data_IF_581630632887
#
_entry.id   IF_581630632887
#
_cell.length_a   1.000
_cell.length_b   1.000
_cell.length_c   1.000
_cell.angle_alpha   90.00
_cell.angle_beta   90.00
_cell.angle_gamma   90.00
#
_symmetry.space_group_name_H-M   'P 1'
#
loop_
_entity.id
_entity.type
_entity.pdbx_description
1 polymer ?
#
# COMPACT_ATOMS: atom_id res chain seq x y z
N UNK A 1 8.26 9.35 5.79
CA UNK A 1 9.27 8.55 6.84
C UNK A 1 10.28 7.63 5.31
N UNK A 2 11.46 8.07 5.19
CA UNK A 2 12.58 7.07 4.56
C UNK A 2 12.99 6.33 5.51
N UNK A 3 13.20 5.25 4.75
CA UNK A 3 14.04 4.35 5.26
C UNK A 3 15.17 3.51 4.26
N UNK A 4 16.57 3.15 4.47
CA UNK A 4 17.61 2.22 4.12
C UNK A 4 17.80 1.37 4.98
N UNK A 5 17.47 0.46 4.47
CA UNK A 5 17.93 -1.02 4.35
C UNK A 5 19.29 -1.17 3.69
N UNK A 6 20.47 -1.74 4.24
CA UNK A 6 21.48 -2.39 3.49
C UNK A 6 22.25 -3.86 4.42
N UNK A 7 21.97 -5.10 3.30
CA UNK A 7 22.33 -6.15 3.58
C UNK A 7 23.74 -6.04 4.23
N UNK A 8 23.62 -6.99 5.12
CA UNK A 8 24.62 -7.21 5.96
C UNK A 8 25.75 -8.57 6.10
N UNK A 9 25.43 -9.42 4.90
CA UNK A 9 26.51 -10.78 4.54
C UNK A 9 26.54 -10.91 3.10
N UNK A 10 27.40 -11.93 2.61
CA UNK A 10 27.78 -12.16 0.94
C UNK A 10 26.45 -12.22 0.64
N UNK A 11 26.03 -13.57 1.33
CA UNK A 11 24.77 -14.27 0.98
C UNK A 11 23.90 -13.25 0.80
N UNK A 12 23.41 -12.17 1.53
CA UNK A 12 22.62 -11.12 1.51
C UNK A 12 21.57 -11.05 2.50
N UNK A 13 21.56 -12.13 3.36
CA UNK A 13 20.46 -12.33 4.53
C UNK A 13 20.27 -11.97 5.43
N UNK A 14 21.54 -10.86 6.14
CA UNK A 14 21.33 -10.43 7.55
C UNK A 14 21.54 -9.11 6.82
N UNK A 15 21.12 -7.98 7.12
CA UNK A 15 20.23 -6.90 7.05
C UNK A 15 20.76 -5.45 8.64
N UNK A 16 21.40 -4.13 8.27
CA UNK A 16 20.97 -2.77 8.99
C UNK A 16 20.33 -2.25 8.03
N UNK A 17 19.48 -1.20 9.33
CA UNK A 17 18.49 0.08 9.00
C UNK A 17 18.68 1.08 9.21
N UNK A 18 18.67 2.05 8.51
CA UNK A 18 18.41 3.62 8.95
C UNK A 18 17.06 4.07 8.61
N UNK A 19 16.41 5.38 9.45
CA UNK A 19 15.05 5.37 9.21
C UNK A 19 15.08 6.80 9.54
N UNK A 20 14.68 7.71 8.80
CA UNK A 20 14.42 9.21 8.65
C UNK A 20 12.55 9.53 8.84
N UNK A 21 12.68 10.53 9.78
CA UNK A 21 11.29 11.26 9.64
C UNK A 21 11.67 12.61 8.87
N UNK A 22 10.81 12.75 7.74
CA UNK A 22 11.69 13.63 6.87
C UNK A 22 10.19 14.53 6.81
N UNK A 23 10.29 15.54 6.22
CA UNK A 23 8.93 16.89 6.28
C UNK A 23 8.81 17.51 5.30
N UNK A 24 7.54 17.35 4.45
CA UNK A 24 7.76 18.11 3.16
C UNK A 24 8.34 19.71 3.32
N UNK A 25 8.26 20.45 1.99
CA UNK A 25 8.33 21.52 1.90
C UNK A 25 7.15 22.27 1.54
N UNK A 26 7.25 23.40 2.03
CA UNK A 26 6.32 24.22 2.13
C UNK A 26 4.79 24.30 0.65
N UNK A 27 3.93 23.92 0.91
CA UNK A 27 2.49 24.16 0.04
C UNK A 27 3.10 22.19 -0.48
N UNK A 28 3.95 21.39 -0.18
CA UNK A 28 3.55 19.92 -0.44
C UNK A 28 2.76 18.94 0.62
N UNK A 29 2.47 17.96 -0.14
CA UNK A 29 1.99 17.16 0.88
C UNK A 29 3.08 16.25 1.93
N UNK A 30 4.04 15.73 0.70
CA UNK A 30 4.91 14.57 0.79
C UNK A 30 6.14 15.01 0.17
N UNK A 31 7.34 14.73 0.49
CA UNK A 31 8.50 14.44 0.08
C UNK A 31 9.07 13.67 -0.62
N UNK A 32 9.24 13.42 -1.56
CA UNK A 32 9.39 11.93 -1.68
C UNK A 32 11.11 12.05 -2.12
N UNK A 33 12.00 12.89 -2.28
CA UNK A 33 13.43 13.00 -2.26
C UNK A 33 13.78 12.80 -0.83
N UNK A 34 14.89 11.96 -0.39
CA UNK A 34 15.29 11.65 0.66
C UNK A 34 16.71 12.62 1.23
N UNK A 35 15.67 13.12 2.17
CA UNK A 35 16.64 14.16 2.74
C UNK A 35 17.86 14.07 3.57
N UNK A 36 18.21 12.91 4.02
CA UNK A 36 19.35 12.67 4.93
C UNK A 36 19.67 11.26 4.41
N UNK A 37 19.59 11.27 3.12
CA UNK A 37 20.55 9.88 2.59
C UNK A 37 21.91 9.79 2.45
N UNK A 38 22.66 10.91 2.47
CA UNK A 38 24.12 11.00 2.74
C UNK A 38 23.96 10.39 4.11
N UNK A 39 23.73 10.90 5.02
CA UNK A 39 24.07 10.33 6.74
C UNK A 39 23.58 8.98 7.26
N UNK A 40 22.53 8.75 6.33
CA UNK A 40 21.92 7.45 6.88
C UNK A 40 22.90 6.10 5.50
N UNK A 41 23.50 6.35 4.69
CA UNK A 41 24.52 5.82 4.15
C UNK A 41 25.96 5.68 4.86
N UNK A 42 26.23 6.61 4.99
CA UNK A 42 27.57 6.95 6.27
C UNK A 42 27.17 5.50 6.84
N UNK A 43 26.23 5.86 8.21
CA UNK A 43 26.29 4.81 9.07
C UNK A 43 25.95 3.53 8.79
N UNK A 44 25.36 3.40 7.21
CA UNK A 44 25.35 1.55 7.32
C UNK A 44 26.48 1.72 6.45
N UNK A 45 27.54 2.52 6.03
CA UNK A 45 28.92 1.77 5.49
C UNK A 45 30.09 1.59 6.79
N UNK A 46 29.73 2.43 7.72
CA UNK A 46 30.44 2.28 8.81
C UNK A 46 30.09 1.22 9.83
N UNK A 47 28.92 0.66 9.66
CA UNK A 47 28.10 -0.92 10.33
C UNK A 47 28.58 -1.67 9.42
N UNK A 48 28.54 -1.29 8.02
CA UNK A 48 29.37 -2.73 7.18
C UNK A 48 30.62 -2.75 7.95
N UNK A 49 31.27 -1.77 7.57
CA UNK A 49 33.14 -1.31 7.90
C UNK A 49 33.49 -2.44 9.24
N UNK A 50 32.48 -2.39 10.31
CA UNK A 50 32.53 -2.97 11.56
C UNK A 50 32.47 -4.19 11.54
N UNK A 51 31.14 -4.79 10.87
CA UNK A 51 31.10 -6.04 10.44
C UNK A 51 31.20 -7.03 9.94
N UNK A 52 32.43 -6.32 8.77
CA UNK A 52 33.40 -6.97 8.06
C UNK A 52 35.11 -7.06 8.28
N UNK A 53 35.57 -6.75 9.24
CA UNK A 53 36.79 -6.56 10.00
C UNK A 53 37.89 -5.45 9.30
N UNK A 54 36.77 -4.07 9.35
CA UNK A 54 37.40 -3.18 9.04
C UNK A 54 37.42 -2.82 7.50
N UNK A 55 36.59 -3.35 6.40
CA UNK A 55 36.57 -4.03 5.08
C UNK A 55 35.39 -3.33 4.54
N UNK A 56 35.43 -2.19 3.40
CA UNK A 56 34.40 -1.35 2.82
C UNK A 56 34.05 -2.05 1.59
N UNK A 57 32.56 -2.35 1.16
CA UNK A 57 32.46 -2.82 -0.44
C UNK A 57 33.65 -1.86 -1.71
N UNK A 58 33.57 -3.01 -2.20
CA UNK A 58 33.94 -2.31 -3.36
C UNK A 58 32.74 -1.80 -4.73
N UNK A 59 31.95 -2.34 -4.48
CA UNK A 59 30.73 -2.15 -5.39
C UNK A 59 29.54 -1.84 -4.53
N UNK A 60 28.50 -0.80 -4.75
CA UNK A 60 27.49 -0.65 -3.97
C UNK A 60 26.57 -1.01 -5.63
N UNK A 61 25.21 -1.87 -5.00
CA UNK A 61 23.61 -1.75 -5.90
C UNK A 61 23.17 -1.38 -5.02
N UNK A 62 22.35 -0.53 -5.66
CA UNK A 62 20.81 0.36 -4.85
C UNK A 62 19.67 0.54 -5.66
N UNK A 63 18.84 -0.23 -4.56
CA UNK A 63 17.32 -0.58 -5.00
C UNK A 63 16.47 1.08 -4.19
N UNK A 64 15.97 1.91 -5.58
CA UNK A 64 14.77 2.80 -4.87
C UNK A 64 13.73 2.57 -5.46
N UNK A 65 12.66 2.43 -4.16
CA UNK A 65 10.97 1.98 -4.55
C UNK A 65 10.83 3.59 -4.11
N UNK A 66 9.75 3.39 -5.06
CA UNK A 66 8.63 4.93 -4.81
C UNK A 66 9.11 6.16 -5.29
N UNK A 67 9.46 5.96 -6.68
CA UNK A 67 9.75 7.08 -8.01
C UNK A 67 9.27 6.97 -8.84
N UNK A 68 8.48 7.91 -9.81
CA UNK A 68 7.79 8.07 -10.84
C UNK A 68 9.30 8.72 -11.87
N UNK A 69 8.61 7.97 -13.05
CA UNK A 69 9.21 8.38 -14.55
C UNK A 69 9.68 10.01 -14.67
N UNK A 70 9.26 10.72 -14.30
CA UNK A 70 8.96 12.12 -14.63
C UNK A 70 10.53 12.42 -13.47
N UNK A 71 10.88 12.03 -12.43
CA UNK A 71 11.77 11.75 -11.29
C UNK A 71 13.34 11.78 -11.81
N UNK A 72 13.95 11.11 -12.62
CA UNK A 72 14.82 9.90 -12.95
C UNK A 72 15.79 11.35 -12.93
N UNK A 73 15.51 12.01 -13.97
CA UNK A 73 16.81 13.23 -13.65
C UNK A 73 16.92 13.69 -12.28
N UNK A 74 15.64 14.29 -11.30
CA UNK A 74 15.89 14.62 -9.92
C UNK A 74 16.52 13.83 -9.31
N UNK A 75 16.56 13.03 -9.18
CA UNK A 75 17.30 12.01 -8.66
C UNK A 75 18.56 11.48 -8.86
N UNK A 76 19.31 11.51 -10.12
CA UNK A 76 20.35 11.61 -10.60
C UNK A 76 21.26 12.84 -10.10
N UNK A 77 20.67 13.97 -10.33
CA UNK A 77 20.88 15.13 -9.46
C UNK A 77 20.91 15.29 -7.89
N UNK A 78 20.46 14.63 -7.36
CA UNK A 78 19.95 14.08 -5.89
C UNK A 78 20.56 13.66 -5.01
N UNK A 79 19.72 12.51 -5.62
CA UNK A 79 20.15 11.12 -4.06
C UNK A 79 21.88 10.39 -4.95
N UNK A 80 21.49 10.51 -6.09
CA UNK A 80 23.02 9.44 -6.48
C UNK A 80 24.27 10.88 -6.20
N UNK A 81 24.11 11.88 -6.06
CA UNK A 81 25.06 13.20 -5.81
C UNK A 81 25.08 12.60 -4.14
N UNK A 82 23.92 12.59 -3.20
CA UNK A 82 24.46 12.32 -2.37
C UNK A 82 24.88 11.47 -1.70
N UNK A 83 24.53 9.85 -2.11
CA UNK A 83 25.44 8.72 -2.42
C UNK A 83 27.15 8.72 -2.70
N UNK A 84 27.13 9.55 -3.27
CA UNK A 84 28.61 9.81 -4.01
C UNK A 84 29.15 10.81 -2.50
N UNK A 85 29.03 11.47 -2.37
CA UNK A 85 29.19 12.33 -0.74
C UNK A 85 29.83 11.59 0.12
N UNK A 86 28.68 10.71 0.13
CA UNK A 86 28.00 9.45 1.53
C UNK A 86 29.69 8.73 1.43
N UNK A 87 29.92 8.27 0.11
CA UNK A 87 30.96 7.59 -0.01
C UNK A 87 32.51 7.87 0.09
N UNK A 88 32.70 9.49 -0.45
CA UNK A 88 33.84 10.53 0.41
C UNK A 88 33.88 10.33 1.48
N UNK A 89 33.09 10.49 2.05
CA UNK A 89 32.83 10.66 3.77
C UNK A 89 33.64 9.61 4.25
N UNK A 90 33.61 8.48 3.53
CA UNK A 90 33.84 6.83 4.25
C UNK A 90 35.19 6.31 3.94
N UNK A 91 35.08 6.57 2.88
CA UNK A 91 36.23 5.68 2.02
C UNK A 91 37.35 6.82 2.38
N UNK A 92 38.51 5.95 2.38
CA UNK A 92 40.12 6.88 2.98
C UNK A 92 39.92 7.27 1.55
N UNK A 93 40.77 8.59 1.65
CA UNK A 93 41.03 9.53 0.39
C UNK A 93 42.40 8.85 -0.48
N UNK A 94 43.01 8.06 0.00
CA UNK A 94 44.08 6.77 -0.78
C UNK A 94 43.12 6.15 -1.69
N UNK A 95 41.80 5.71 -0.86
CA UNK A 95 41.55 4.36 -1.82
C UNK A 95 40.16 5.31 -2.76
N UNK A 96 39.88 4.46 -3.52
CA UNK A 96 38.94 4.93 -4.86
C UNK A 96 37.26 4.76 -3.67
N UNK A 97 36.44 5.37 -4.16
CA UNK A 97 35.16 5.60 -3.83
C UNK A 97 34.53 4.25 -4.29
N UNK A 98 33.48 3.43 -3.83
CA UNK A 98 32.79 2.36 -4.66
C UNK A 98 31.94 2.87 -5.87
N UNK A 99 31.98 1.68 -6.66
CA UNK A 99 30.91 1.95 -8.12
C UNK A 99 29.96 1.69 -7.73
N UNK A 100 29.00 2.54 -8.21
CA UNK A 100 27.83 2.39 -7.82
C UNK A 100 26.75 1.99 -9.41
N UNK A 101 26.20 0.90 -8.70
CA UNK A 101 24.78 0.85 -9.82
C UNK A 101 23.41 1.12 -8.89
N UNK A 102 22.53 2.09 -9.72
CA UNK A 102 21.47 2.44 -8.97
C UNK A 102 19.93 2.47 -9.92
N UNK A 103 19.27 1.42 -9.73
CA UNK A 103 18.24 1.02 -9.53
C UNK A 103 16.86 1.16 -9.00
N UNK A 104 15.56 1.98 -9.92
CA UNK A 104 14.58 2.28 -9.32
C UNK A 104 13.72 0.90 -9.41
N UNK A 105 13.18 0.86 -8.47
CA UNK A 105 12.35 -0.69 -8.83
C UNK A 105 10.49 0.15 -8.44
N UNK A 106 9.83 0.05 -9.56
CA UNK A 106 8.43 -0.19 -9.77
C UNK A 106 7.68 -1.26 -9.72
N UNK A 107 7.27 -1.39 -8.24
CA UNK A 107 6.33 -2.48 -7.73
C UNK A 107 4.77 -2.01 -7.95
N UNK A 108 4.32 -0.86 -8.60
CA UNK A 108 2.91 -0.58 -9.10
C UNK A 108 2.65 0.16 -10.41
N UNK A 109 2.54 -0.69 -10.87
CA UNK A 109 2.23 -0.39 -12.37
C UNK A 109 0.93 -1.20 -12.77
N UNK A 110 0.73 -1.05 -14.24
CA UNK A 110 -0.56 -1.61 -15.02
C UNK A 110 -0.24 -2.75 -15.83
N UNK A 111 1.17 -2.69 -16.27
CA UNK A 111 1.65 -3.73 -16.71
C UNK A 111 1.34 -5.03 -15.88
N UNK A 112 0.78 -6.03 -17.21
CA UNK A 112 0.57 -7.30 -16.50
C UNK A 112 1.25 -8.41 -18.01
N UNK A 113 1.55 -9.80 -17.49
CA UNK A 113 2.41 -10.51 -18.40
C UNK A 113 1.52 -12.27 -18.51
N UNK A 114 1.09 -12.62 -19.67
CA UNK A 114 0.75 -13.13 -19.81
C UNK A 114 1.51 -14.42 -20.48
N UNK A 115 0.84 -15.69 -20.15
CA UNK A 115 1.74 -16.51 -21.40
C UNK A 115 0.32 -17.10 -21.66
N UNK A 116 0.37 -17.53 -23.47
CA UNK A 116 -0.73 -18.14 -24.30
C UNK A 116 -0.38 -19.48 -24.74
N UNK A 117 -1.06 -20.48 -24.10
CA UNK A 117 -0.67 -21.76 -24.09
C UNK A 117 -1.16 -22.10 -25.79
N UNK A 118 -0.84 -23.48 -26.04
CA UNK A 118 -1.32 -24.01 -27.46
C UNK A 118 -2.76 -24.40 -27.76
N UNK A 119 -3.46 -24.62 -26.70
CA UNK A 119 -4.66 -24.70 -26.12
C UNK A 119 -5.42 -23.45 -26.22
N UNK A 120 -5.19 -22.12 -26.10
CA UNK A 120 -5.50 -20.79 -26.25
C UNK A 120 -5.64 -20.61 -25.07
N UNK A 121 -5.08 -21.50 -23.83
CA UNK A 121 -5.99 -20.93 -22.99
C UNK A 121 -4.58 -19.56 -22.54
N UNK A 122 -4.60 -19.01 -21.52
CA UNK A 122 -4.03 -17.67 -20.74
C UNK A 122 -4.07 -17.75 -19.63
N UNK A 123 -2.42 -18.20 -19.55
CA UNK A 123 -2.22 -18.27 -17.99
C UNK A 123 -1.03 -17.17 -17.84
N UNK A 124 -0.87 -16.99 -16.03
CA UNK A 124 0.26 -16.70 -15.72
C UNK A 124 1.90 -16.63 -15.76
N UNK A 125 2.60 -15.86 -16.09
CA UNK A 125 4.25 -15.94 -16.42
C UNK A 125 4.73 -16.99 -15.58
N UNK A 126 5.58 -17.73 -15.58
CA UNK A 126 6.65 -18.34 -14.37
C UNK A 126 7.04 -17.40 -13.77
N UNK A 127 7.69 -17.69 -12.82
CA UNK A 127 9.00 -17.00 -11.85
C UNK A 127 9.88 -17.34 -12.68
N UNK A 128 10.56 -16.31 -12.71
CA UNK A 128 12.31 -15.99 -13.33
C UNK A 128 12.02 -15.13 -14.70
N UNK A 129 10.59 -15.18 -15.42
CA UNK A 129 10.82 -14.72 -16.82
C UNK A 129 10.92 -12.99 -16.36
N UNK A 130 11.99 -12.42 -17.28
CA UNK A 130 12.37 -11.43 -17.78
C UNK A 130 11.59 -11.12 -19.00
N UNK A 131 11.37 -9.66 -19.23
CA UNK A 131 11.16 -9.13 -20.59
C UNK A 131 11.93 -7.67 -20.43
N UNK A 132 13.12 -7.91 -21.30
CA UNK A 132 13.94 -6.68 -21.65
C UNK A 132 13.86 -5.77 -22.79
N UNK A 133 13.11 -6.60 -23.74
CA UNK A 133 12.94 -5.92 -25.36
C UNK A 133 11.26 -5.57 -25.58
N UNK A 134 10.97 -4.72 -26.23
CA UNK A 134 9.74 -4.25 -27.09
C UNK A 134 8.60 -3.43 -26.29
N UNK A 135 8.35 -3.87 -24.96
CA UNK A 135 7.52 -3.01 -23.90
C UNK A 135 8.50 -2.33 -23.16
N UNK A 136 9.48 -2.49 -22.73
CA UNK A 136 10.50 -1.73 -22.23
C UNK A 136 11.08 -0.05 -22.70
N UNK A 137 11.45 0.99 -22.12
CA UNK A 137 11.43 2.14 -21.97
C UNK A 137 11.96 2.45 -23.09
N UNK A 138 11.40 3.09 -24.42
CA UNK A 138 12.15 3.36 -25.47
C UNK A 138 13.79 4.65 -25.57
N UNK A 139 13.45 5.17 -23.93
CA UNK A 139 14.65 6.13 -23.88
C UNK A 139 16.00 5.50 -23.13
N UNK A 140 17.15 5.50 -23.90
CA UNK A 140 18.22 4.51 -24.01
C UNK A 140 18.78 4.78 -22.54
N UNK A 141 18.75 5.87 -22.09
CA UNK A 141 19.12 6.78 -21.19
C UNK A 141 18.64 6.38 -19.80
N UNK A 142 17.53 5.74 -19.71
CA UNK A 142 17.03 5.04 -18.32
C UNK A 142 16.12 3.40 -19.05
N UNK A 143 17.24 2.44 -19.28
CA UNK A 143 16.91 1.14 -19.63
C UNK A 143 16.64 -0.08 -18.55
N UNK A 144 15.44 -0.76 -18.87
CA UNK A 144 14.54 -1.52 -17.76
C UNK A 144 14.24 -2.90 -18.50
N UNK A 145 14.08 -3.57 -17.34
CA UNK A 145 13.51 -4.43 -17.54
C UNK A 145 12.87 -5.35 -16.80
N UNK A 146 11.03 -6.15 -16.84
CA UNK A 146 10.41 -6.61 -16.44
C UNK A 146 11.21 -7.86 -15.89
N UNK A 147 10.69 -8.34 -14.30
CA UNK A 147 11.18 -9.56 -14.07
C UNK A 147 9.54 -9.69 -13.36
N UNK A 148 9.33 -10.90 -13.55
CA UNK A 148 8.44 -12.07 -12.67
C UNK A 148 9.24 -12.71 -11.66
N UNK A 149 9.43 -12.27 -10.50
CA UNK A 149 10.32 -12.82 -9.77
C UNK A 149 9.00 -14.04 -9.00
N UNK A 150 7.49 -14.19 -8.69
CA UNK A 150 7.31 -15.10 -8.00
C UNK A 150 6.14 -15.29 -8.44
N UNK A 151 5.78 -16.70 -7.89
CA UNK A 151 3.92 -17.58 -8.12
C UNK A 151 3.23 -16.43 -7.77
N UNK A 152 1.90 -16.27 -8.19
CA UNK A 152 0.65 -15.41 -7.25
C UNK A 152 -0.13 -17.16 -6.79
N UNK A 153 -0.10 -16.55 -5.51
CA UNK A 153 -1.02 -17.23 -4.78
C UNK A 153 -2.85 -17.10 -4.72
N UNK A 154 -3.27 -15.79 -5.42
CA UNK A 154 -4.05 -15.73 -6.11
C UNK A 154 -4.08 -14.47 -7.29
N UNK A 155 -5.06 -14.05 -8.12
CA UNK A 155 -4.97 -13.57 -9.55
C UNK A 155 -3.47 -13.61 -10.18
N UNK A 156 -3.73 -12.56 -10.56
CA UNK A 156 -2.25 -12.07 -11.77
C UNK A 156 -1.31 -11.39 -11.14
N UNK A 157 -0.08 -11.90 -11.92
CA UNK A 157 1.39 -11.91 -11.18
C UNK A 157 1.69 -10.40 -11.38
N UNK A 158 1.70 -9.55 -10.10
CA UNK A 158 2.56 -7.91 -10.40
C UNK A 158 4.12 -8.29 -10.08
N UNK A 159 4.68 -8.00 -11.48
CA UNK A 159 5.77 -8.46 -12.04
C UNK A 159 6.63 -6.75 -11.78
N UNK A 160 7.66 -7.06 -10.84
CA UNK A 160 8.60 -5.85 -10.68
C UNK A 160 8.89 -5.08 -12.02
N UNK A 161 9.05 -3.66 -12.22
CA UNK A 161 9.89 -3.02 -13.56
C UNK A 161 11.11 -2.20 -12.85
N UNK A 162 12.22 -2.72 -13.37
CA UNK A 162 13.61 -2.16 -12.91
C UNK A 162 14.17 -0.99 -14.05
N UNK A 163 14.33 0.37 -13.03
CA UNK A 163 14.89 0.97 -14.48
C UNK A 163 16.42 1.35 -13.58
N UNK A 164 17.23 1.14 -14.76
CA UNK A 164 18.72 1.35 -14.34
C UNK A 164 18.73 2.90 -14.44
N UNK A 165 19.75 3.34 -13.59
CA UNK A 165 19.45 5.15 -13.52
C UNK A 165 21.38 5.01 -13.54
N UNK A 166 21.90 4.44 -12.89
CA UNK A 166 23.25 4.37 -12.93
C UNK A 166 23.78 2.94 -13.02
N UNK A 167 24.90 2.87 -13.74
CA UNK A 167 25.85 1.48 -13.87
C UNK A 167 26.71 2.11 -13.98
N UNK A 168 27.53 2.16 -12.89
CA UNK A 168 29.48 2.46 -13.10
C UNK A 168 30.03 0.97 -13.48
N UNK A 169 29.32 0.20 -12.59
CA UNK A 169 30.17 -1.51 -12.53
C UNK A 169 30.12 -1.98 -14.14
N UNK A 170 29.15 -1.12 -15.30
CA UNK A 170 29.20 -1.73 -16.11
C UNK A 170 28.45 -3.21 -16.44
N UNK A 171 27.48 -3.34 -15.08
CA UNK A 171 26.98 -4.67 -15.61
C UNK A 171 26.01 -5.24 -16.73
N UNK A 172 26.25 -6.20 -16.89
CA UNK A 172 25.25 -6.55 -18.18
C UNK A 172 24.14 -6.79 -17.68
N UNK A 173 23.14 -6.75 -18.76
CA UNK A 173 21.41 -6.43 -18.02
C UNK A 173 21.08 -7.85 -17.72
N UNK A 174 21.45 -8.78 -18.22
CA UNK A 174 21.44 -10.11 -17.76
C UNK A 174 22.16 -11.00 -16.32
N UNK A 175 23.03 -9.65 -15.90
CA UNK A 175 23.49 -9.79 -14.20
C UNK A 175 22.78 -9.42 -13.20
N UNK A 176 21.91 -8.16 -14.05
CA UNK A 176 21.75 -7.28 -13.47
C UNK A 176 20.19 -8.05 -12.64
N UNK A 177 19.45 -8.53 -14.14
CA UNK A 177 18.53 -9.30 -13.96
C UNK A 177 18.19 -10.70 -12.88
N UNK A 178 19.60 -11.80 -13.16
CA UNK A 178 20.14 -12.51 -12.15
C UNK A 178 19.95 -12.79 -10.88
N UNK A 179 20.80 -11.09 -10.44
CA UNK A 179 20.94 -10.20 -9.07
C UNK A 179 19.56 -9.69 -8.44
N UNK A 180 18.72 -9.32 -9.00
CA UNK A 180 16.93 -8.93 -8.83
C UNK A 180 16.87 -10.22 -8.58
N UNK A 181 16.67 -11.47 -9.57
CA UNK A 181 15.93 -12.74 -8.89
C UNK A 181 16.48 -13.00 -7.81
N UNK A 182 17.25 -13.14 -7.39
CA UNK A 182 18.11 -13.73 -6.61
C UNK A 182 18.22 -13.48 -5.46
N UNK A 183 18.50 -12.01 -5.20
CA UNK A 183 17.65 -11.17 -4.43
C UNK A 183 16.36 -11.57 -3.97
N UNK A 184 15.64 -11.59 -4.96
CA UNK A 184 13.72 -11.98 -4.45
C UNK A 184 14.05 -13.45 -3.56
N UNK A 185 14.71 -14.18 -3.54
CA UNK A 185 14.69 -15.87 -2.77
C UNK A 185 15.86 -15.22 -1.21
N UNK A 186 15.96 -13.97 -1.14
CA UNK A 186 16.82 -13.98 0.21
C UNK A 186 16.04 -13.95 1.87
N UNK A 187 14.74 -13.96 1.33
CA UNK A 187 13.88 -12.98 2.54
C UNK A 187 13.49 -14.34 3.53
N UNK A 188 14.16 -14.25 4.39
CA UNK A 188 14.09 -14.76 5.76
C UNK A 188 12.45 -15.10 6.45
N UNK A 189 11.45 -14.06 6.33
CA UNK A 189 10.10 -14.39 6.75
C UNK A 189 9.85 -15.35 5.52
N UNK A 190 9.87 -15.67 4.52
CA UNK A 190 8.67 -16.92 3.66
C UNK A 190 10.30 -18.01 3.77
N UNK A 191 8.60 -19.08 3.12
CA UNK A 191 9.61 -20.22 3.02
C UNK A 191 10.28 -20.23 1.78
N UNK A 192 11.38 -21.66 2.25
CA UNK A 192 12.51 -21.45 0.87
C UNK A 192 12.56 -22.07 -0.05
N UNK A 193 11.09 -22.66 -0.19
CA UNK A 193 10.19 -23.07 -1.50
C UNK A 193 9.32 -21.73 -2.39
N UNK A 194 9.98 -20.53 -1.89
CA UNK A 194 8.72 -19.41 -2.58
C UNK A 194 9.76 -18.18 -2.66
N UNK A 195 9.25 -17.25 -3.50
CA UNK A 195 10.07 -16.24 -3.82
C UNK A 195 9.27 -14.60 -3.64
N UNK A 196 9.90 -13.96 -3.19
CA UNK A 196 9.44 -11.79 -3.22
C UNK A 196 9.04 -12.19 -4.52
N UNK A 197 8.21 -10.90 -4.59
CA UNK A 197 7.92 -9.87 -5.82
C UNK A 197 8.43 -9.01 -5.97
N UNK A 198 9.61 -8.73 -4.93
CA UNK A 198 10.69 -7.75 -5.66
C UNK A 198 11.94 -8.13 -4.45
N UNK A 199 13.11 -7.68 -5.00
CA UNK A 199 14.21 -7.97 -3.63
C UNK A 199 13.76 -7.53 -2.63
N UNK A 200 14.30 -8.70 -1.71
CA UNK A 200 14.00 -8.69 0.16
C UNK A 200 14.43 -7.73 0.37
N UNK A 201 15.56 -7.29 0.19
CA UNK A 201 16.15 -5.31 0.58
C UNK A 201 15.06 -4.63 0.31
N UNK A 202 14.08 -4.83 -0.94
CA UNK A 202 13.15 -3.75 -0.90
C UNK A 202 12.20 -3.84 0.00
N UNK A 203 11.40 -5.21 0.57
CA UNK A 203 10.77 -5.73 1.14
C UNK A 203 10.90 -5.23 2.68
N UNK A 204 12.18 -5.36 3.13
CA UNK A 204 12.88 -5.21 4.28
C UNK A 204 12.95 -3.48 4.76
N UNK A 205 13.49 -2.59 3.47
CA UNK A 205 13.25 -1.44 3.38
C UNK A 205 11.35 -0.69 3.30
N UNK A 206 10.30 -1.27 3.12
CA UNK A 206 8.92 -1.21 2.96
C UNK A 206 9.10 -1.26 4.68
N UNK A 207 9.13 -2.62 5.15
CA UNK A 207 8.96 -3.00 6.15
C UNK A 207 9.57 -2.22 7.82
N UNK A 208 11.19 -1.95 7.02
CA UNK A 208 11.50 -0.61 8.35
C UNK A 208 10.74 0.48 7.90
N UNK A 209 10.57 1.29 6.92
CA UNK A 209 9.47 2.58 6.96
C UNK A 209 8.52 2.05 7.46
N UNK A 210 7.81 1.45 7.43
CA UNK A 210 6.48 0.88 8.26
C UNK A 210 6.37 0.92 9.65
N UNK A 211 7.45 -0.24 9.96
CA UNK A 211 8.13 -0.03 11.17
C UNK A 211 8.64 1.44 11.96
N UNK A 212 9.77 2.11 11.36
CA UNK A 212 9.91 3.65 11.76
C UNK A 212 8.78 4.31 12.05
N UNK A 213 7.42 4.14 11.13
CA UNK A 213 6.26 4.91 11.06
C UNK A 213 5.33 4.51 12.46
N UNK A 214 5.63 2.86 12.49
CA UNK A 214 5.28 2.59 13.93
C UNK A 214 5.49 3.36 14.84
N UNK A 215 7.16 3.42 15.05
CA UNK A 215 8.08 3.55 16.41
C UNK A 215 8.19 5.21 16.51
N UNK A 216 8.32 5.49 15.45
CA UNK A 216 8.08 7.42 15.77
C UNK A 216 6.26 7.32 15.66
N UNK A 217 5.52 6.75 15.68
CA UNK A 217 4.54 7.05 16.44
C UNK A 217 4.28 6.18 17.90
N UNK A 218 4.98 5.75 18.03
CA UNK A 218 5.47 4.68 19.21
C UNK A 218 6.96 3.59 19.87
N UNK A 219 7.63 4.82 20.35
CA UNK A 219 8.57 4.23 21.46
C UNK A 219 10.21 3.73 20.84
N UNK A 220 11.11 4.02 22.26
CA UNK A 220 12.89 4.40 22.14
C UNK A 220 13.49 3.13 21.92
N UNK A 221 14.75 2.59 21.40
CA UNK A 221 15.65 2.10 20.63
C UNK A 221 16.33 1.04 21.79
N UNK A 222 17.40 0.40 20.30
CA UNK A 222 18.21 -0.63 20.57
C UNK A 222 17.96 -2.29 20.27
N UNK A 223 18.68 -3.08 19.65
CA UNK A 223 20.16 -2.88 19.51
C UNK A 223 20.63 -3.95 18.30
N UNK A 224 21.78 -4.26 17.24
CA UNK A 224 22.29 -4.99 16.53
C UNK A 224 22.50 -6.00 16.62
N UNK A 225 22.25 -7.04 15.13
CA UNK A 225 23.69 -7.94 14.51
C UNK A 225 23.91 -7.84 13.05
N UNK A 226 24.56 -8.56 12.28
CA UNK A 226 25.83 -8.28 11.15
C UNK A 226 25.78 -8.80 9.73
N UNK A 227 26.74 -8.49 9.42
CA UNK A 227 27.28 -8.95 7.53
C UNK A 227 28.00 -7.59 6.87
N UNK A 228 28.08 -8.01 5.26
CA UNK A 228 27.72 -7.25 4.00
C UNK A 228 26.64 -6.86 3.24
N UNK A 229 26.69 -5.72 2.73
CA UNK A 229 25.63 -4.61 2.02
C UNK A 229 25.18 -4.75 0.64
N UNK A 230 23.97 -4.61 0.78
CA UNK A 230 22.91 -4.57 -0.47
C UNK A 230 22.20 -3.18 -0.01
N UNK A 231 22.21 -2.10 -0.84
CA UNK A 231 21.69 -0.68 -0.10
C UNK A 231 19.86 -0.62 -1.07
N UNK A 232 19.02 -0.89 0.08
CA UNK A 232 17.82 -0.50 -0.35
C UNK A 232 16.78 0.78 0.01
N UNK A 233 16.24 1.65 -0.65
CA UNK A 233 15.23 2.40 -0.15
C UNK A 233 13.76 2.52 -0.71
N UNK A 234 12.78 2.35 0.66
CA UNK A 234 11.35 2.48 0.77
C UNK A 234 11.30 3.85 1.34
N UNK A 235 10.17 4.34 0.80
CA UNK A 235 9.01 5.24 1.31
C UNK A 235 7.78 4.90 1.64
N UNK A 236 7.10 4.04 2.78
CA UNK A 236 5.98 4.04 3.07
C UNK A 236 4.67 4.78 3.19
N UNK A 237 4.19 5.38 1.93
CA UNK A 237 2.66 5.70 2.00
C UNK A 237 1.33 5.17 2.64
N UNK A 238 1.42 4.70 3.81
CA UNK A 238 0.03 4.35 4.59
C UNK A 238 0.13 4.42 5.80
N UNK A 239 -0.65 4.51 7.08
CA UNK A 239 -0.67 4.12 8.31
C UNK A 239 -0.65 2.70 9.28
N UNK A 240 0.23 3.06 10.59
CA UNK A 240 1.53 2.32 10.96
C UNK A 240 0.78 1.32 12.16
N UNK A 241 0.48 -0.06 11.94
CA UNK A 241 0.11 -0.98 12.68
C UNK A 241 0.10 -1.97 13.84
N UNK A 242 1.45 -1.62 14.23
CA UNK A 242 2.22 -1.99 15.55
C UNK A 242 2.17 -1.44 16.77
N UNK A 243 1.19 -0.29 16.51
CA UNK A 243 0.73 1.00 17.68
C UNK A 243 -0.58 0.23 18.30
N UNK A 244 -0.89 -1.03 17.46
CA UNK A 244 -2.20 -1.25 17.77
C UNK A 244 -1.90 -2.67 18.77
N UNK A 245 -1.23 -3.69 18.52
CA UNK A 245 -1.40 -4.81 19.33
C UNK A 245 -1.08 -4.64 20.63
N UNK A 246 -0.43 -3.61 21.33
CA UNK A 246 -0.05 -3.45 22.79
C UNK A 246 -1.32 -2.85 23.69
N UNK A 247 -2.12 -2.31 22.40
CA UNK A 247 -3.56 -1.50 22.89
C UNK A 247 -4.39 -2.54 22.91
N UNK A 248 -4.39 -3.27 22.01
CA UNK A 248 -5.75 -4.10 21.86
C UNK A 248 -6.13 -5.41 23.17
N UNK A 249 -4.79 -5.57 24.01
CA UNK A 249 -5.00 -6.86 24.54
C UNK A 249 -5.33 -6.23 26.01
N UNK A 250 -5.50 -5.04 26.34
CA UNK A 250 -6.15 -4.65 27.67
C UNK A 250 -7.47 -4.39 27.88
N UNK A 251 -8.51 -5.04 28.46
CA UNK A 251 -9.82 -5.30 28.64
C UNK A 251 -9.50 -3.51 29.64
N UNK A 252 -9.32 -2.68 29.00
CA UNK A 252 -9.91 -0.89 29.49
C UNK A 252 -11.22 -0.92 29.75
N UNK A 253 -11.03 -0.12 30.97
CA UNK A 253 -12.29 0.25 30.99
C UNK A 253 -13.74 1.37 29.97
N UNK A 254 -14.78 1.18 30.21
CA UNK A 254 -15.42 2.35 29.35
C UNK A 254 -15.14 3.60 29.88
N UNK A 255 -14.45 4.56 29.66
CA UNK A 255 -14.09 5.80 29.87
C UNK A 255 -12.96 6.60 28.99
N UNK A 256 -12.03 5.52 28.40
CA UNK A 256 -10.60 5.82 27.85
C UNK A 256 -11.22 5.42 26.60
N UNK A 257 -10.47 6.70 25.59
CA UNK A 257 -10.75 6.77 23.96
C UNK A 257 -9.37 5.97 23.92
N UNK A 258 -9.69 4.85 22.74
CA UNK A 258 -8.67 4.43 22.42
C UNK A 258 -8.00 4.80 21.43
N UNK A 259 -6.08 4.55 21.19
CA UNK A 259 -4.98 5.47 20.94
C UNK A 259 -5.20 6.15 19.55
N UNK A 260 -6.20 5.15 18.25
CA UNK A 260 -6.90 5.89 17.02
C UNK A 260 -7.80 6.56 17.29
N UNK A 261 -8.46 6.81 18.14
CA UNK A 261 -9.69 8.01 18.20
C UNK A 261 -8.50 9.15 18.10
N UNK A 262 -9.07 10.37 16.78
CA UNK A 262 -8.73 11.38 16.36
C UNK A 262 -9.75 12.72 17.09
N UNK A 263 -9.32 13.12 17.97
CA UNK A 263 -10.31 14.45 18.55
C UNK A 263 -11.18 14.88 17.87
N UNK A 264 -9.98 15.28 16.52
CA UNK A 264 -10.89 15.96 15.45
C UNK A 264 -10.19 15.85 14.17
N UNK A 265 -11.27 15.86 13.47
CA UNK A 265 -11.46 14.92 12.14
C UNK A 265 -10.45 15.41 11.10
N UNK A 266 -9.68 14.86 10.43
CA UNK A 266 -9.04 15.76 9.37
C UNK A 266 -9.79 16.25 8.49
N UNK A 267 -10.31 17.34 8.05
CA UNK A 267 -11.35 17.58 7.05
C UNK A 267 -10.13 18.66 6.04
N UNK A 268 -10.18 17.72 4.63
CA UNK A 268 -9.36 18.24 3.45
C UNK A 268 -10.38 18.92 3.19
N UNK A 269 -9.89 20.21 2.13
CA UNK A 269 -10.45 20.73 1.25
C UNK A 269 -11.56 20.06 0.26
N UNK A 270 -11.19 19.11 -0.33
CA UNK A 270 -12.36 18.01 -1.26
C UNK A 270 -13.20 17.41 -0.26
N UNK A 271 -12.65 17.08 0.96
CA UNK A 271 -13.96 16.34 1.84
C UNK A 271 -14.98 17.94 2.36
N UNK A 272 -14.32 19.28 2.85
CA UNK A 272 -15.05 19.69 3.02
C UNK A 272 -15.90 20.58 1.60
N UNK A 273 -15.70 20.44 0.64
CA UNK A 273 -15.98 20.78 -0.81
C UNK A 273 -17.49 19.83 -0.98
N UNK A 274 -16.83 18.52 -0.75
CA UNK A 274 -18.16 17.49 -1.01
C UNK A 274 -19.77 18.09 0.24
N UNK A 275 -19.06 17.77 1.56
CA UNK A 275 -19.97 18.21 2.54
C UNK A 275 -20.77 19.27 2.34
N UNK A 276 -20.12 20.09 1.65
CA UNK A 276 -20.71 21.73 1.38
C UNK A 276 -21.81 21.43 0.29
N UNK A 277 -20.51 20.84 -0.73
CA UNK A 277 -21.90 20.78 -2.03
C UNK A 277 -23.12 19.90 -1.71
N UNK A 278 -23.02 18.35 -1.52
CA UNK A 278 -23.79 17.59 -1.29
C UNK A 278 -24.92 17.60 -0.20
N UNK A 279 -24.84 17.48 1.71
CA UNK A 279 -24.84 17.86 2.70
C UNK A 279 -25.33 19.30 2.68
N UNK A 280 -25.49 20.28 2.06
CA UNK A 280 -25.40 21.72 2.46
C UNK A 280 -24.68 21.62 3.68
N UNK A 281 -24.00 21.81 4.30
CA UNK A 281 -23.03 21.61 5.57
C UNK A 281 -21.94 22.41 5.39
N UNK A 282 -22.20 23.72 6.17
CA UNK A 282 -21.01 24.88 6.10
C UNK A 282 -19.96 24.25 6.25
N UNK A 283 -18.75 25.11 6.38
CA UNK A 283 -17.24 24.31 6.73
C UNK A 283 -17.07 25.26 8.33
N UNK A 284 -17.70 26.27 8.28
CA UNK A 284 -18.03 26.51 9.92
C UNK A 284 -18.53 25.42 11.12
N UNK A 285 -19.29 24.79 10.27
CA UNK A 285 -20.19 23.61 10.86
C UNK A 285 -19.87 22.15 10.53
N UNK A 286 -19.46 22.04 9.48
CA UNK A 286 -18.57 20.53 9.41
C UNK A 286 -17.66 19.72 9.85
N UNK A 287 -17.03 20.47 11.21
CA UNK A 287 -16.14 19.85 12.32
C UNK A 287 -17.12 19.20 13.18
N UNK A 288 -18.21 19.99 14.20
CA UNK A 288 -18.52 19.47 14.70
C UNK A 288 -19.60 18.45 14.68
N UNK A 289 -20.20 18.57 13.09
CA UNK A 289 -20.93 17.32 12.84
C UNK A 289 -20.36 16.38 12.31
N UNK A 290 -19.54 15.77 11.76
CA UNK A 290 -18.80 14.79 12.04
C UNK A 290 -18.39 14.34 13.38
N UNK A 291 -17.76 15.38 14.12
CA UNK A 291 -17.56 14.64 15.18
C UNK A 291 -18.79 13.98 15.85
N UNK A 292 -20.00 14.79 16.21
CA UNK A 292 -21.22 14.15 16.75
C UNK A 292 -21.50 13.21 16.25
N UNK A 293 -21.62 13.07 14.50
CA UNK A 293 -21.91 11.43 14.04
C UNK A 293 -20.54 10.42 14.24
N UNK A 294 -19.18 10.56 14.24
CA UNK A 294 -18.31 9.83 14.77
C UNK A 294 -18.90 8.70 16.04
N UNK A 295 -18.89 9.83 17.10
CA UNK A 295 -19.21 9.36 18.51
C UNK A 295 -20.57 8.78 18.50
N UNK A 296 -21.27 9.05 17.81
CA UNK A 296 -22.46 8.33 17.87
C UNK A 296 -22.16 6.96 17.44
N UNK A 297 -21.93 6.87 16.28
CA UNK A 297 -20.88 5.24 15.64
C UNK A 297 -20.09 4.74 16.49
N UNK A 298 -19.40 5.27 17.63
CA UNK A 298 -18.78 4.70 18.31
C UNK A 298 -19.11 4.18 19.62
N UNK A 299 -20.33 4.84 19.82
CA UNK A 299 -20.96 4.35 20.75
C UNK A 299 -22.11 2.63 20.37
N UNK A 300 -21.74 2.17 19.41
CA UNK A 300 -22.03 0.97 18.97
C UNK A 300 -21.01 0.49 18.56
N UNK A 301 -19.94 1.53 17.33
CA UNK A 301 -18.63 0.06 17.15
C UNK A 301 -17.86 1.60 17.18
N UNK A 302 -16.49 0.82 17.77
CA UNK A 302 -15.07 1.80 17.81
C UNK A 302 -14.73 1.25 16.51
N UNK A 303 -15.02 1.52 15.25
CA UNK A 303 -14.21 1.15 14.23
C UNK A 303 -12.95 2.44 13.68
N UNK A 304 -11.86 2.20 13.03
CA UNK A 304 -11.20 2.93 12.25
C UNK A 304 -11.33 3.08 11.17
N UNK A 305 -12.56 2.40 10.33
CA UNK A 305 -12.33 2.31 8.68
C UNK A 305 -13.55 3.43 8.29
N UNK A 306 -13.65 4.54 9.23
CA UNK A 306 -14.91 5.95 9.05
C UNK A 306 -13.80 7.27 8.81
N UNK A 307 -12.84 6.66 7.64
CA UNK A 307 -11.69 7.72 7.29
C UNK A 307 -11.03 7.22 6.20
N UNK A 308 -11.91 6.55 5.18
CA UNK A 308 -11.47 6.69 4.07
C UNK A 308 -12.11 6.94 2.82
N UNK A 309 -11.76 7.06 1.83
CA UNK A 309 -12.53 7.83 0.39
C UNK A 309 -12.11 6.78 -0.58
N UNK A 310 -12.95 6.14 -1.22
CA UNK A 310 -12.21 5.42 -2.71
C UNK A 310 -13.38 6.00 -3.68
N UNK A 311 -12.98 7.00 -4.80
CA UNK A 311 -13.12 7.52 -5.66
C UNK A 311 -13.66 6.22 -6.67
N UNK A 312 -14.86 5.77 -7.47
CA UNK A 312 -15.21 5.11 -8.05
C UNK A 312 -15.80 5.79 -9.11
N UNK A 313 -14.89 5.56 -10.27
CA UNK A 313 -15.60 6.36 -11.77
C UNK A 313 -16.45 5.29 -12.35
N UNK A 314 -17.91 6.36 -12.28
CA UNK A 314 -18.61 5.45 -13.26
C UNK A 314 -19.50 5.81 -14.32
N UNK A 315 -19.14 5.07 -15.47
CA UNK A 315 -19.75 5.74 -16.88
C UNK A 315 -21.47 5.81 -16.88
N UNK A 316 -22.16 6.00 -15.83
CA UNK A 316 -23.27 5.56 -16.05
C UNK A 316 -23.97 4.01 -15.76
N UNK A 317 -23.26 3.48 -14.92
CA UNK A 317 -23.35 1.65 -14.80
C UNK A 317 -23.96 1.91 -13.78
N UNK A 318 -24.93 0.46 -13.37
CA UNK A 318 -25.50 0.30 -12.03
C UNK A 318 -24.44 -0.33 -11.34
N UNK A 319 -24.31 0.13 -10.08
CA UNK A 319 -23.35 0.08 -8.83
C UNK A 319 -24.41 -0.38 -7.69
N UNK A 320 -23.88 -2.31 -6.82
CA UNK A 320 -24.56 -2.91 -5.83
C UNK A 320 -23.49 -2.60 -4.78
N UNK A 321 -23.83 -2.28 -3.43
CA UNK A 321 -22.27 -2.17 -2.48
C UNK A 321 -23.03 -3.10 -1.88
N UNK A 322 -22.53 -3.62 -1.18
CA UNK A 322 -22.29 -4.67 0.13
C UNK A 322 -21.43 -4.18 1.57
N UNK A 323 -21.74 -4.06 2.64
CA UNK A 323 -20.86 -3.94 3.60
C UNK A 323 -20.68 -1.93 3.81
N UNK A 324 -21.74 -1.77 3.25
CA UNK A 324 -21.63 -0.19 2.79
C UNK A 324 -21.75 0.44 3.98
N UNK A 325 -21.63 0.30 5.35
CA UNK A 325 -22.07 0.59 6.54
C UNK A 325 -22.14 2.16 6.58
N UNK A 326 -21.62 3.71 6.34
CA UNK A 326 -22.41 4.74 6.26
C UNK A 326 -22.21 5.68 4.79
N UNK A 327 -21.96 4.28 3.90
CA UNK A 327 -22.90 4.76 2.47
C UNK A 327 -22.10 6.07 1.34
N UNK A 328 -20.11 6.18 2.07
CA UNK A 328 -19.93 7.39 1.15
C UNK A 328 -19.40 7.27 0.50
N UNK A 329 -19.26 5.79 -0.23
CA UNK A 329 -18.66 5.81 -1.78
C UNK A 329 -20.05 6.39 -2.42
N UNK A 330 -21.29 5.72 -2.33
CA UNK A 330 -22.52 5.31 -2.58
C UNK A 330 -22.47 7.28 -2.91
N UNK A 331 -22.77 8.06 -1.96
CA UNK A 331 -22.89 9.44 -2.15
C UNK A 331 -21.75 10.14 -3.15
N UNK A 332 -20.46 10.33 -2.78
CA UNK A 332 -19.54 10.53 -3.85
C UNK A 332 -19.72 9.99 -5.47
N UNK A 333 -20.42 9.27 -5.44
CA UNK A 333 -20.91 8.67 -7.03
C UNK A 333 -22.00 9.47 -7.34
N UNK A 334 -22.86 9.97 -6.64
CA UNK A 334 -24.30 10.81 -6.78
C UNK A 334 -23.74 12.43 -6.94
N UNK A 335 -22.29 13.00 -6.10
CA UNK A 335 -22.11 13.58 -6.48
C UNK A 335 -21.09 14.08 -7.83
N UNK A 336 -20.58 12.96 -8.47
CA UNK A 336 -19.76 12.88 -9.58
C UNK A 336 -21.33 12.73 -10.81
N UNK A 337 -22.20 12.28 -10.32
CA UNK A 337 -23.25 12.44 -11.37
C UNK A 337 -23.96 11.85 -11.72
N UNK A 338 -23.73 10.38 -10.78
CA UNK A 338 -24.80 8.79 -11.40
C UNK A 338 -25.96 9.17 -10.81
N UNK A 339 -27.27 8.80 -11.58
CA UNK A 339 -28.62 8.95 -10.87
C UNK A 339 -28.77 7.75 -9.75
N UNK A 340 -29.29 8.22 -8.70
CA UNK A 340 -29.65 7.37 -7.81
C UNK A 340 -30.70 6.20 -8.27
N UNK A 341 -31.25 6.08 -8.92
CA UNK A 341 -31.97 4.96 -9.76
C UNK A 341 -30.73 4.23 -9.78
N UNK A 342 -29.85 4.13 -10.46
CA UNK A 342 -28.50 3.37 -11.14
C UNK A 342 -27.76 2.43 -9.29
N UNK A 343 -27.91 2.88 -8.24
CA UNK A 343 -27.39 2.31 -7.01
C UNK A 343 -28.28 1.81 -5.96
N UNK A 344 -27.38 1.10 -5.22
CA UNK A 344 -28.22 0.35 -4.44
C UNK A 344 -26.92 -0.24 -3.28
N UNK A 345 -27.11 -0.32 -2.13
CA UNK A 345 -26.36 -0.21 -0.81
C UNK A 345 -27.20 -1.54 -0.08
N UNK A 346 -26.31 -1.76 0.40
CA UNK A 346 -26.81 -3.07 2.16
C UNK A 346 -26.11 -3.35 3.04
N UNK A 347 -26.76 -2.97 3.77
CA UNK A 347 -25.81 -2.98 5.31
C UNK A 347 -26.64 -4.02 6.43
N UNK A 348 -25.68 -4.90 7.12
CA UNK A 348 -26.58 -5.50 8.24
C UNK A 348 -27.40 -5.18 8.94
N UNK A 349 -26.82 -3.73 9.93
CA UNK A 349 -27.17 -3.21 10.69
C UNK A 349 -28.31 -1.84 10.70
N UNK A 350 -29.29 -1.75 11.10
CA UNK A 350 -29.93 -0.80 11.12
C UNK A 350 -29.45 0.79 11.76
N UNK A 351 -28.75 0.27 12.83
CA UNK A 351 -27.97 1.48 13.36
C UNK A 351 -27.21 2.68 12.24
N UNK A 352 -25.94 1.96 11.75
CA UNK A 352 -25.36 2.63 10.52
C UNK A 352 -26.32 3.26 9.13
N UNK A 353 -27.55 2.34 9.29
CA UNK A 353 -28.60 2.83 8.16
C UNK A 353 -29.18 4.50 8.57
N UNK A 354 -29.42 4.27 10.00
CA UNK A 354 -29.74 5.97 10.37
C UNK A 354 -28.68 6.68 10.50
N UNK A 355 -28.08 6.59 10.93
CA UNK A 355 -26.45 7.24 11.50
C UNK A 355 -25.78 7.36 9.88
N UNK A 356 -26.22 7.31 8.86
CA UNK A 356 -25.60 7.89 7.63
C UNK A 356 -26.67 8.79 7.09
N UNK A 357 -27.82 8.89 7.32
CA UNK A 357 -28.72 9.84 6.87
C UNK A 357 -28.71 10.84 8.22
N UNK A 358 -28.27 10.63 9.38
CA UNK A 358 -27.68 12.07 10.06
C UNK A 358 -26.57 12.65 9.57
N UNK A 359 -25.38 11.80 8.72
CA UNK A 359 -24.10 12.11 7.99
C UNK A 359 -24.49 13.31 6.98
N UNK A 360 -25.32 12.78 6.40
CA UNK A 360 -25.36 13.50 4.67
C UNK A 360 -26.60 14.19 4.62
N UNK A 361 -27.66 14.34 5.97
CA UNK A 361 -28.81 14.93 5.67
C UNK A 361 -29.70 14.67 4.11
N UNK A 362 -29.76 13.40 3.57
CA UNK A 362 -30.27 12.85 2.19
C UNK A 362 -31.53 11.76 3.06
N UNK A 363 -31.45 11.48 4.01
CA UNK A 363 -32.77 10.12 4.31
C UNK A 363 -33.85 9.91 3.83
N UNK A 364 -34.78 11.47 3.07
CA UNK A 364 -35.92 11.48 2.80
C UNK A 364 -35.44 10.86 1.16
N UNK A 365 -34.85 11.16 0.71
CA UNK A 365 -34.94 11.21 -0.62
C UNK A 365 -34.09 9.81 -1.02
N UNK A 366 -33.04 9.54 0.18
CA UNK A 366 -32.90 7.74 -0.25
C UNK A 366 -33.85 7.08 0.47
N UNK A 367 -34.81 7.08 1.17
CA UNK A 367 -36.02 6.12 1.95
C UNK A 367 -36.88 5.94 0.45
N UNK A 368 -37.32 7.49 0.21
CA UNK A 368 -38.24 7.31 -1.26
C UNK A 368 -37.76 6.17 -2.42
N UNK A 369 -36.05 6.16 -2.78
CA UNK A 369 -35.77 5.53 -4.06
C UNK A 369 -35.02 4.42 -3.50
N UNK A 370 -35.23 4.11 -2.22
CA UNK A 370 -35.06 2.86 -1.87
C UNK A 370 -33.66 2.34 -1.96
N UNK A 371 -32.71 3.21 -2.27
CA UNK A 371 -31.26 2.76 -2.10
C UNK A 371 -30.40 2.25 -1.50
N UNK A 372 -31.04 2.41 -0.23
CA UNK A 372 -30.36 1.95 0.49
C UNK A 372 -30.91 0.97 1.39
N UNK A 373 -30.99 -0.09 1.33
CA UNK A 373 -31.77 -1.20 2.54
C UNK A 373 -30.95 -2.50 3.54
N UNK A 374 -31.45 -2.76 4.70
CA UNK A 374 -31.10 -3.74 5.36
C UNK A 374 -30.63 -4.88 4.66
N UNK A 375 -29.61 -5.70 4.64
CA UNK A 375 -29.67 -6.72 4.13
C UNK A 375 -28.50 -7.53 4.43
N UNK A 376 -28.67 -9.01 4.57
CA UNK A 376 -27.55 -9.70 4.91
C UNK A 376 -26.96 -10.55 3.93
N UNK A 377 -25.55 -10.78 3.19
CA UNK A 377 -25.23 -11.68 2.02
C UNK A 377 -25.55 -13.17 2.25
N UNK A 378 -26.20 -13.48 3.38
CA UNK A 378 -26.79 -15.07 3.50
C UNK A 378 -28.19 -14.78 3.15
N UNK A 379 -28.58 -14.37 3.27
CA UNK A 379 -30.43 -13.94 3.44
C UNK A 379 -30.85 -14.22 1.30
N UNK A 380 -30.95 -15.49 1.29
CA UNK A 380 -31.29 -16.19 -0.53
C UNK A 380 -32.91 -15.46 -0.74
N UNK A 381 -33.48 -15.15 0.34
CA UNK A 381 -34.62 -14.69 -0.09
C UNK A 381 -34.87 -13.08 -0.66
N UNK A 382 -33.65 -12.35 0.14
CA UNK A 382 -33.62 -11.00 0.31
C UNK A 382 -32.50 -10.94 -1.27
N UNK A 383 -31.45 -12.00 -1.92
CA UNK A 383 -30.77 -11.90 -2.67
C UNK A 383 -31.51 -12.36 -4.18
N UNK A 384 -32.61 -12.95 -4.21
CA UNK A 384 -33.28 -13.55 -5.08
C UNK A 384 -34.29 -12.03 -5.51
N UNK A 385 -34.47 -10.77 -4.89
CA UNK A 385 -34.81 -9.65 -5.45
C UNK A 385 -34.02 -8.55 -5.53
N UNK A 386 -32.78 -8.79 -5.21
CA UNK A 386 -31.72 -8.02 -5.77
C UNK A 386 -31.10 -8.00 -7.47
N UNK A 387 -31.57 -7.12 -7.89
CA UNK A 387 -31.30 -6.53 -9.48
C UNK A 387 -29.91 -6.86 -9.56
N UNK A 388 -29.11 -7.95 -10.52
CA UNK A 388 -27.99 -7.72 -11.16
C UNK A 388 -27.47 -6.62 -11.54
N UNK A 389 -26.10 -6.17 -10.68
CA UNK A 389 -25.60 -4.86 -11.46
C UNK A 389 -24.32 -4.78 -12.17
N UNK A 390 -24.07 -3.71 -12.82
CA UNK A 390 -22.85 -3.94 -13.57
C UNK A 390 -21.54 -4.27 -12.87
N UNK A 391 -21.73 -3.47 -11.79
CA UNK A 391 -20.52 -3.01 -10.86
C UNK A 391 -21.29 -3.84 -9.33
N UNK A 392 -20.21 -4.55 -8.70
CA UNK A 392 -20.24 -4.84 -7.29
C UNK A 392 -19.12 -4.20 -7.06
N UNK A 393 -19.29 -3.83 -5.50
CA UNK A 393 -18.52 -2.83 -5.33
C UNK A 393 -18.46 -3.74 -3.15
N UNK A 394 -16.96 -4.56 -2.88
CA UNK A 394 -17.29 -5.08 -1.70
C UNK A 394 -16.27 -4.67 -1.01
N UNK A 395 -16.29 -3.02 -0.57
CA UNK A 395 -15.15 -2.76 0.34
C UNK A 395 -15.11 -3.01 1.64
N UNK A 396 -13.87 -3.57 2.08
CA UNK A 396 -13.78 -4.10 3.28
C UNK A 396 -14.72 -5.27 3.72
N UNK A 397 -15.25 -6.35 3.24
CA UNK A 397 -16.25 -7.37 3.15
C UNK A 397 -15.92 -8.38 3.36
N UNK A 398 -14.99 -9.25 2.63
CA UNK A 398 -14.64 -10.45 2.11
C UNK A 398 -13.77 -10.95 3.31
N UNK A 399 -13.34 -9.72 3.98
CA UNK A 399 -12.39 -10.31 5.42
C UNK A 399 -13.04 -10.63 6.26
N UNK A 400 -14.52 -10.59 6.62
CA UNK A 400 -15.44 -10.87 7.53
C UNK A 400 -15.87 -12.34 8.14
N UNK A 401 -14.91 -12.88 6.63
CA UNK A 401 -15.44 -14.44 6.56
C UNK A 401 -14.05 -15.43 6.51
N UNK A 402 -14.35 -16.41 7.36
CA UNK A 402 -13.19 -17.61 7.17
C UNK A 402 -13.16 -18.04 5.57
N UNK A 403 -12.64 -18.84 5.22
CA UNK A 403 -12.19 -18.97 3.40
C UNK A 403 -13.32 -20.11 3.26
N UNK A 404 -13.78 -20.89 3.73
CA UNK A 404 -14.72 -21.58 3.06
C UNK A 404 -15.92 -20.93 3.35
N UNK A 405 -16.41 -19.69 4.34
CA UNK A 405 -17.41 -19.11 4.08
C UNK A 405 -17.03 -17.58 2.40
N UNK A 406 -16.01 -17.48 2.48
CA UNK A 406 -15.49 -16.52 2.11
C UNK A 406 -16.15 -17.07 0.08
N UNK A 407 -16.17 -17.98 0.22
CA UNK A 407 -16.57 -19.46 -1.20
C UNK A 407 -17.73 -19.26 -1.13
N UNK A 408 -18.41 -19.45 -0.24
CA UNK A 408 -20.15 -19.20 -0.83
C UNK A 408 -20.62 -17.67 -0.71
N UNK A 409 -19.64 -17.07 0.20
CA UNK A 409 -19.74 -15.56 -0.44
C UNK A 409 -19.77 -14.89 -1.57
N UNK A 410 -18.56 -15.38 -2.12
CA UNK A 410 -18.13 -15.00 -3.19
C UNK A 410 -19.31 -15.53 -4.46
N UNK A 411 -19.48 -17.17 -4.12
CA UNK A 411 -20.64 -17.71 -4.83
C UNK A 411 -22.36 -16.85 -5.49
N UNK A 412 -22.14 -16.34 -4.07
CA UNK A 412 -23.44 -15.40 -4.11
C UNK A 412 -23.46 -14.40 -4.48
N UNK A 413 -22.05 -13.31 -4.23
CA UNK A 413 -22.24 -12.08 -5.25
C UNK A 413 -21.35 -12.50 -6.56
N UNK A 414 -21.40 -13.33 -7.07
CA UNK A 414 -21.51 -13.83 -8.48
C UNK A 414 -22.41 -13.73 -9.23
N UNK A 415 -23.32 -13.91 -8.81
CA UNK A 415 -24.81 -14.20 -9.14
C UNK A 415 -25.84 -12.47 -9.35
N UNK A 416 -25.20 -11.74 -8.45
CA UNK A 416 -25.31 -9.98 -8.68
C UNK A 416 -24.80 -9.37 -9.06
N UNK A 417 -23.27 -9.92 -10.21
CA UNK A 417 -22.67 -9.26 -10.78
C UNK A 417 -22.91 -9.43 -12.14
N UNK A 418 -23.23 -8.83 -12.93
CA UNK A 418 -23.48 -8.61 -14.68
C UNK A 418 -21.89 -8.15 -14.71
N UNK A 419 -21.07 -7.28 -14.50
CA UNK A 419 -19.47 -7.74 -15.35
C UNK A 419 -18.49 -7.95 -13.97
N UNK A 420 -18.56 -6.95 -13.11
CA UNK A 420 -17.25 -6.52 -12.42
C UNK A 420 -17.41 -7.27 -10.90
N UNK A 421 -16.63 -7.51 -10.12
CA UNK A 421 -16.60 -7.33 -8.76
C UNK A 421 -15.30 -6.82 -7.95
N UNK A 422 -15.55 -5.85 -7.38
CA UNK A 422 -14.08 -5.15 -6.91
C UNK A 422 -14.44 -4.72 -5.25
N UNK A 423 -13.05 -4.23 -5.00
CA UNK A 423 -13.05 -4.13 -3.37
C UNK A 423 -11.70 -3.91 -2.76
N UNK A 424 -11.00 -3.24 -2.04
CA UNK A 424 -10.29 -3.14 -1.82
C UNK A 424 -10.65 -3.75 -0.01
N UNK A 425 -9.57 -5.25 0.30
CA UNK A 425 -9.86 -5.66 1.30
C UNK A 425 -8.42 -6.40 2.12
N UNK A 426 -8.72 -6.21 3.49
CA UNK A 426 -8.14 -6.25 4.43
C UNK A 426 -7.73 -7.86 4.72
N UNK A 427 -6.21 -8.35 4.74
CA UNK A 427 -6.03 -9.77 4.95
C UNK A 427 -5.82 -9.64 6.12
N UNK A 428 -6.16 -11.02 6.94
CA UNK A 428 -5.50 -11.53 8.62
C UNK A 428 -5.94 -13.00 8.87
N UNK A 429 -5.17 -13.11 9.16
CA UNK A 429 -4.76 -14.73 9.99
C UNK A 429 -6.55 -15.04 10.48
N UNK A 430 -6.87 -14.18 11.22
CA UNK A 430 -8.08 -14.53 11.68
C UNK A 430 -9.08 -13.65 11.06
N UNK A 431 -9.96 -14.34 10.76
CA UNK A 431 -11.53 -13.90 10.07
C UNK A 431 -12.04 -13.38 11.30
N UNK A 432 -12.74 -11.44 11.20
CA UNK A 432 -13.36 -10.86 12.22
C UNK A 432 -13.56 -9.67 11.53
N UNK A 433 -14.72 -8.84 12.53
CA UNK A 433 -15.25 -7.47 12.07
C UNK A 433 -14.10 -6.29 12.33
N UNK A 434 -12.82 -7.03 13.14
CA UNK A 434 -11.69 -6.73 13.68
C UNK A 434 -10.66 -6.86 12.65
N UNK A 435 -10.54 -6.38 11.48
CA UNK A 435 -9.09 -7.09 10.88
C UNK A 435 -8.44 -6.39 11.94
N UNK A 436 -7.26 -7.67 12.34
CA UNK A 436 -6.14 -7.38 12.76
C UNK A 436 -5.46 -6.96 11.66
N UNK A 437 -4.89 -5.80 12.04
CA UNK A 437 -4.51 -5.18 10.46
C UNK A 437 -2.65 -5.36 10.48
N UNK A 438 -2.87 -6.35 9.85
CA UNK A 438 -1.32 -6.74 8.99
C UNK A 438 -0.31 -5.45 8.66
#
# INVERSE_FOLDING_TARGET
IAAVVASMNSECTVTNQRVSRQWPKEGKQSEETILLLKNMVEELLIAFKTSNDGTLPEHIVFFRDGVDDGQFERIQNGEVVDLKKAFQAVYPASSSPPLLTFIVVKKRHNTRLFRLLPSNEVINVESGVVVDECIVNANPNYPNFFLNSHEPRLGTNKIGNYVVIVNEIEYLFSDLEELTYSLCHTDQRIDNRMSESIPSVVHLADAAASRARQLFFNQPRDGQSKGVLCIVVVKCGYLSFEKIDSIMSTNEPIGKKPVFYIQDPPITSELEDFFCQYAYISASALTEHLIKVREHAWEKFKYPCLRFFSAVKNDGATLTDFGCCLDQDIRHLVCDGVALGQLCGYDLDPFFIELRYELFRDGEIMRQKKILSEGAIFDDELLRQVEPADYLYVGSFIHLFDATTQRDVCQRLTRLAKQVIFGRQVSDSSYSERPRQS
#
